data_IF_820274167850
#
_entry.id   IF_820274167850
#
_cell.length_a   1.000
_cell.length_b   1.000
_cell.length_c   1.000
_cell.angle_alpha   90.00
_cell.angle_beta   90.00
_cell.angle_gamma   90.00
#
_symmetry.space_group_name_H-M   'P 1'
#
loop_
_entity.id
_entity.type
_entity.pdbx_description
1 polymer ?
#
# COMPACT_ATOMS: atom_id res chain seq x y z
N UNK A 1 -6.82 -19.23 -13.33
CA UNK A 1 -5.84 -18.34 -13.52
C UNK A 1 -4.45 -18.72 -12.97
N UNK A 2 -2.85 -18.36 -12.88
CA UNK A 2 -2.26 -18.83 -12.19
C UNK A 2 -2.08 -17.66 -11.38
N UNK A 3 -2.06 -18.04 -9.78
CA UNK A 3 -1.90 -16.94 -8.95
C UNK A 3 -0.95 -16.28 -8.95
N UNK A 4 -1.05 -14.33 -9.01
CA UNK A 4 0.46 -13.69 -8.70
C UNK A 4 0.54 -13.20 -6.91
N UNK A 5 1.43 -12.60 -7.21
CA UNK A 5 1.85 -12.10 -5.94
C UNK A 5 0.59 -11.47 -4.80
N UNK A 6 -0.32 -10.80 -5.66
CA UNK A 6 -1.51 -10.19 -4.56
C UNK A 6 -1.93 -11.37 -4.54
N UNK A 7 -2.54 -12.33 -5.27
CA UNK A 7 -2.92 -13.37 -4.77
C UNK A 7 -2.54 -13.94 -3.64
N UNK A 8 -1.08 -14.71 -3.65
CA UNK A 8 -0.34 -15.21 -2.58
C UNK A 8 -0.02 -14.41 -1.01
N UNK A 9 0.13 -13.62 -1.53
CA UNK A 9 0.25 -12.27 0.11
C UNK A 9 -0.78 -11.81 0.00
N UNK A 10 -2.34 -12.37 -0.11
CA UNK A 10 -3.56 -12.15 0.31
C UNK A 10 -4.43 -12.91 0.70
N UNK A 11 -3.82 -14.12 0.47
CA UNK A 11 -4.04 -15.53 0.70
C UNK A 11 -2.77 -15.40 2.26
N UNK A 12 -2.00 -15.04 2.30
CA UNK A 12 -1.01 -15.38 3.38
C UNK A 12 -1.04 -14.45 4.69
N UNK A 13 -1.65 -13.01 4.36
CA UNK A 13 -2.43 -12.42 5.45
C UNK A 13 -3.82 -12.05 5.62
N UNK A 14 -4.29 -12.92 4.38
CA UNK A 14 -6.35 -12.73 5.39
C UNK A 14 -6.65 -11.43 4.61
N UNK A 15 -6.02 -11.15 3.46
CA UNK A 15 -6.30 -9.81 3.18
C UNK A 15 -7.24 -10.32 1.48
N UNK A 16 -8.28 -9.54 0.96
CA UNK A 16 -8.41 -9.51 -0.49
C UNK A 16 -7.53 -8.94 -1.03
N UNK A 17 -7.25 -10.02 -2.06
CA UNK A 17 -5.72 -9.49 -3.22
C UNK A 17 -6.40 -8.33 -4.02
N UNK A 18 -7.59 -7.61 -3.97
CA UNK A 18 -8.06 -6.73 -4.60
C UNK A 18 -7.65 -5.46 -3.79
N UNK A 19 -7.71 -5.62 -2.34
CA UNK A 19 -6.92 -4.51 -1.84
C UNK A 19 -5.94 -4.19 -2.28
N UNK A 20 -5.42 -5.18 -1.60
CA UNK A 20 -3.74 -4.83 -2.13
C UNK A 20 -3.45 -4.35 -3.35
N UNK A 21 -3.68 -4.80 -4.65
CA UNK A 21 -4.26 -4.20 -5.64
C UNK A 21 -4.34 -2.83 -5.87
N UNK A 22 -5.71 -2.21 -4.98
CA UNK A 22 -6.13 -1.06 -5.00
C UNK A 22 -4.66 0.07 -4.24
N UNK A 23 -4.35 -0.77 -3.12
CA UNK A 23 -3.10 0.14 -2.31
C UNK A 23 -2.02 0.28 -3.39
N UNK A 24 -1.84 -0.47 -3.82
CA UNK A 24 -0.54 -0.63 -4.86
C UNK A 24 -0.63 0.41 -5.99
N UNK A 25 -1.81 0.28 -6.96
CA UNK A 25 -2.04 1.63 -7.55
C UNK A 25 -2.13 2.66 -6.84
N UNK A 26 -2.64 2.78 -5.79
CA UNK A 26 -2.80 4.58 -5.26
C UNK A 26 -1.12 4.86 -4.78
N UNK A 27 0.31 3.56 -4.55
CA UNK A 27 1.18 4.10 -4.28
C UNK A 27 1.74 4.28 -5.43
N UNK A 28 1.87 3.29 -6.37
CA UNK A 28 2.88 3.91 -7.17
C UNK A 28 1.98 3.61 -8.78
N UNK A 29 0.69 3.50 -8.69
CA UNK A 29 0.13 3.13 -10.09
C UNK A 29 0.63 1.84 -11.00
N UNK A 30 1.12 0.79 -10.01
CA UNK A 30 1.43 -0.23 -10.52
C UNK A 30 3.43 -0.46 -11.40
N UNK A 31 3.97 0.55 -11.18
CA UNK A 31 5.41 0.80 -11.38
C UNK A 31 6.16 0.13 -10.16
N UNK A 32 7.05 -1.21 -10.38
CA UNK A 32 7.53 -2.07 -9.65
C UNK A 32 9.05 -0.84 -9.08
N UNK A 33 9.26 -0.18 -9.98
CA UNK A 33 10.40 0.54 -9.38
C UNK A 33 10.29 1.86 -9.33
N UNK A 34 9.12 2.24 -8.49
CA UNK A 34 8.62 3.37 -8.00
C UNK A 34 9.67 4.03 -6.81
N UNK A 35 10.24 5.01 -6.73
CA UNK A 35 11.12 5.56 -5.64
C UNK A 35 10.69 6.95 -5.53
N UNK A 36 9.89 7.37 -4.37
CA UNK A 36 9.93 8.09 -3.92
C UNK A 36 10.81 8.91 -2.57
N UNK A 37 11.57 9.94 -3.27
CA UNK A 37 12.66 10.58 -2.12
C UNK A 37 12.16 11.76 -2.10
N UNK A 38 12.39 11.99 -0.44
CA UNK A 38 11.95 13.23 0.29
C UNK A 38 13.33 13.64 0.76
N UNK A 39 14.21 12.96 1.12
CA UNK A 39 15.40 13.48 1.42
C UNK A 39 16.33 11.81 1.68
N UNK A 40 17.52 11.55 1.74
CA UNK A 40 18.40 10.30 2.20
C UNK A 40 17.89 9.52 3.27
N UNK A 41 17.20 10.16 4.06
CA UNK A 41 16.66 9.07 5.22
C UNK A 41 15.27 9.31 4.93
N UNK A 42 14.61 9.96 4.12
CA UNK A 42 13.04 9.71 3.86
C UNK A 42 12.81 9.05 2.77
N UNK A 43 12.33 8.24 2.45
CA UNK A 43 11.81 7.62 1.14
C UNK A 43 11.00 6.41 1.00
N UNK A 44 10.55 5.98 0.24
CA UNK A 44 9.95 4.83 0.05
C UNK A 44 9.52 3.94 -1.72
N UNK A 45 9.63 2.80 -1.27
CA UNK A 45 10.53 1.85 -2.02
C UNK A 45 9.58 1.17 -2.74
N UNK A 46 9.10 0.77 -4.39
CA UNK A 46 8.43 -0.02 -4.87
C UNK A 46 6.44 -0.15 -5.60
N UNK A 47 6.36 -1.49 -5.49
CA UNK A 47 4.42 -1.32 -5.72
C UNK A 47 3.85 -0.46 -4.40
N UNK A 48 4.43 -1.53 -3.03
CA UNK A 48 3.71 -0.48 -2.19
C UNK A 48 3.95 0.43 -1.21
N UNK A 49 4.87 1.06 -1.81
CA UNK A 49 5.50 2.06 -1.30
C UNK A 49 5.78 1.75 0.05
N UNK A 50 7.20 1.10 0.31
CA UNK A 50 7.53 0.19 1.39
C UNK A 50 8.63 1.31 2.28
N UNK A 51 8.15 3.08 3.22
CA UNK A 51 8.74 3.66 3.72
C UNK A 51 9.81 3.01 4.47
N UNK A 52 10.81 4.28 4.59
CA UNK A 52 12.15 3.83 4.93
C UNK A 52 12.25 3.76 6.43
N UNK A 53 11.14 4.89 7.11
CA UNK A 53 11.12 4.06 8.72
C UNK A 53 10.66 2.81 8.99
N UNK A 54 10.58 1.73 8.21
CA UNK A 54 10.06 0.61 8.68
C UNK A 54 11.54 -0.25 8.30
N UNK A 55 12.92 0.22 7.49
CA UNK A 55 13.95 -0.32 6.96
C UNK A 55 14.58 -1.07 8.45
N UNK A 56 14.89 -0.66 9.40
CA UNK A 56 16.04 -1.02 10.37
C UNK A 56 15.03 -1.92 10.88
N UNK A 57 13.46 -2.29 10.89
CA UNK A 57 12.71 -3.71 11.10
C UNK A 57 12.75 -4.52 10.56
N UNK A 58 12.74 -3.99 9.06
CA UNK A 58 12.54 -5.21 7.88
C UNK A 58 14.43 -5.58 7.42
N UNK A 59 15.13 -5.06 7.98
CA UNK A 59 16.29 -5.70 8.11
C UNK A 59 16.38 -6.65 9.42
N UNK A 60 16.33 -7.38 10.13
CA UNK A 60 15.64 -8.02 11.27
C UNK A 60 15.26 -8.98 10.55
N UNK A 61 14.36 -9.35 9.65
CA UNK A 61 13.71 -10.09 8.37
C UNK A 61 14.86 -10.46 7.49
N UNK A 62 16.42 -10.21 6.91
CA UNK A 62 17.04 -9.91 5.82
C UNK A 62 16.10 -9.46 4.55
N UNK A 63 15.08 -8.50 4.88
CA UNK A 63 15.00 -7.72 4.08
C UNK A 63 15.16 -5.87 3.69
N UNK A 64 16.10 -5.61 2.57
CA UNK A 64 17.10 -4.78 2.62
C UNK A 64 15.75 -3.54 1.21
N UNK A 65 16.41 -2.45 1.39
CA UNK A 65 15.78 -1.54 0.78
C UNK A 65 16.04 -1.67 -1.17
N UNK A 66 17.20 -2.28 -1.42
CA UNK A 66 17.73 -2.73 -2.68
C UNK A 66 16.89 -3.93 -3.36
N UNK A 67 16.37 -4.82 -2.36
CA UNK A 67 15.47 -6.36 -1.95
C UNK A 67 14.06 -5.81 -2.46
N UNK A 68 13.46 -4.88 -1.88
CA UNK A 68 12.20 -4.25 -1.90
C UNK A 68 12.49 -3.47 -3.41
N UNK A 69 13.20 -2.62 -3.93
CA UNK A 69 13.29 -2.23 -4.99
C UNK A 69 13.43 -3.64 -6.64
N UNK A 70 14.24 -4.64 -6.58
CA UNK A 70 14.38 -5.48 -7.06
C UNK A 70 13.53 -6.51 -7.49
N UNK A 71 12.99 -6.89 -5.72
CA UNK A 71 11.87 -7.89 -6.28
C UNK A 71 10.72 -7.54 -5.88
N UNK A 72 9.34 -7.22 -7.38
CA UNK A 72 7.85 -6.73 -6.87
C UNK A 72 7.08 -7.48 -5.55
N UNK A 73 7.47 -9.13 -5.92
CA UNK A 73 6.79 -9.81 -4.90
C UNK A 73 7.03 -10.05 -3.10
N UNK A 74 8.34 -9.57 -3.32
CA UNK A 74 9.16 -9.40 -1.63
C UNK A 74 8.55 -8.04 -1.48
N UNK A 75 8.13 -6.78 -2.08
CA UNK A 75 7.69 -5.84 -1.69
C UNK A 75 5.87 -5.61 -1.85
N UNK A 76 5.55 -6.53 -2.56
CA UNK A 76 3.89 -6.93 -2.09
C UNK A 76 3.87 -7.19 -0.99
N UNK A 77 4.33 -8.67 -0.74
CA UNK A 77 4.23 -9.37 0.84
C UNK A 77 4.81 -8.44 2.15
N UNK A 78 5.55 -7.46 2.23
CA UNK A 78 5.99 -6.72 3.21
C UNK A 78 4.57 -5.31 3.13
N UNK A 79 4.21 -5.46 1.99
CA UNK A 79 3.23 -4.19 1.81
C UNK A 79 2.33 -4.62 2.86
N UNK A 80 1.52 -6.95 2.08
CA UNK A 80 0.30 -6.92 3.36
C UNK A 80 1.20 -7.10 4.87
N UNK A 81 2.49 -7.12 4.69
CA UNK A 81 2.94 -7.32 6.47
C UNK A 81 1.93 -6.45 6.78
N UNK A 82 2.82 -5.19 6.49
CA UNK A 82 2.20 -3.77 7.37
C UNK A 82 0.75 -3.35 6.98
N UNK A 83 0.22 -3.82 6.25
CA UNK A 83 -1.05 -3.80 6.32
C UNK A 83 -2.34 -4.88 7.10
N UNK A 84 -1.65 -5.84 7.07
CA UNK A 84 -2.60 -6.97 8.09
C UNK A 84 -1.85 -6.14 9.89
N UNK A 85 -0.94 -5.72 10.07
CA UNK A 85 -0.56 -5.13 10.86
C UNK A 85 -1.61 -3.90 11.42
N UNK A 86 -1.60 -3.46 10.93
CA UNK A 86 -2.56 -1.82 10.71
C UNK A 86 -4.19 -3.06 10.88
N UNK A 87 -4.78 -3.46 10.49
CA UNK A 87 -5.65 -4.70 10.24
C UNK A 87 -5.73 -5.11 11.73
N UNK A 88 -4.99 -5.71 12.03
CA UNK A 88 -4.58 -6.44 13.33
C UNK A 88 -5.37 -5.52 14.61
N UNK A 89 -4.40 -3.82 14.54
CA UNK A 89 -4.65 -2.99 15.24
C UNK A 89 -5.91 -2.47 15.79
N UNK A 90 -6.69 -1.94 14.30
CA UNK A 90 -7.98 -1.39 13.95
C UNK A 90 -8.97 -2.18 13.39
N UNK A 91 -8.91 -3.17 13.45
CA UNK A 91 -10.07 -4.45 12.61
C UNK A 91 -10.05 -3.76 11.26
N UNK A 92 -10.71 -5.02 10.33
CA UNK A 92 -10.95 -5.16 9.26
C UNK A 92 -11.68 -3.70 8.43
N UNK A 93 -10.94 -2.95 8.59
CA UNK A 93 -12.12 -1.49 8.02
C UNK A 93 -11.33 -0.66 7.23
N UNK A 94 -11.59 0.19 6.33
CA UNK A 94 -10.76 1.12 5.91
C UNK A 94 -10.04 2.35 6.77
N UNK A 95 -10.18 2.61 8.30
CA UNK A 95 -9.37 3.12 8.91
C UNK A 95 -7.95 2.70 9.05
N UNK A 96 -7.77 1.11 9.03
CA UNK A 96 -6.87 0.35 8.79
C UNK A 96 -6.30 0.55 7.80
N UNK A 97 -6.65 0.45 6.96
CA UNK A 97 -6.22 1.01 5.27
C UNK A 97 -5.86 1.86 5.42
N UNK A 98 -6.65 3.25 5.81
CA UNK A 98 -5.91 4.70 5.78
C UNK A 98 -4.43 4.80 6.65
N UNK A 99 -4.56 3.97 7.82
CA UNK A 99 -3.62 3.69 8.43
C UNK A 99 -2.03 3.38 7.71
N UNK A 100 -2.28 2.72 7.13
CA UNK A 100 -1.02 2.31 6.17
C UNK A 100 -0.60 3.68 5.75
N UNK A 101 -0.70 4.71 5.63
CA UNK A 101 -0.68 5.69 4.73
C UNK A 101 0.09 6.84 6.23
N UNK A 102 -1.09 6.52 6.92
CA UNK A 102 -0.81 8.04 7.70
C UNK A 102 -0.16 7.65 9.07
N UNK A 103 -0.49 6.66 9.65
CA UNK A 103 -0.30 5.71 10.74
C UNK A 103 -0.85 5.97 11.67
N UNK A 104 -1.24 5.19 13.02
CA UNK A 104 -2.01 5.26 14.12
C UNK A 104 -1.98 6.38 15.27
N UNK A 105 -1.97 7.39 14.99
CA UNK A 105 -1.74 8.71 15.54
C UNK A 105 -3.42 9.17 15.61
N UNK A 106 -3.64 9.54 17.23
CA UNK A 106 -4.70 9.97 17.30
C UNK A 106 -5.09 11.44 17.00
N UNK A 107 -4.29 12.23 16.47
CA UNK A 107 -4.42 13.36 16.12
C UNK A 107 -5.50 13.63 15.06
N UNK A 108 -6.24 14.90 15.41
CA UNK A 108 -7.19 15.02 13.53
C UNK A 108 -6.35 15.15 12.33
N UNK A 109 -5.35 16.09 12.61
CA UNK A 109 -4.49 15.77 11.47
C UNK A 109 -4.56 14.63 10.94
N UNK A 110 -4.17 13.41 11.66
CA UNK A 110 -3.77 12.21 11.22
C UNK A 110 -4.97 11.37 10.95
N UNK A 111 -5.85 11.90 11.44
CA UNK A 111 -7.27 11.23 10.94
C UNK A 111 -7.92 11.63 10.13
N UNK A 112 -7.90 13.05 9.62
CA UNK A 112 -8.09 13.17 8.25
C UNK A 112 -7.03 12.94 7.13
N UNK A 113 -5.67 12.45 6.91
CA UNK A 113 -5.41 11.83 6.22
C UNK A 113 -5.36 10.71 6.32
N UNK A 114 -6.14 9.91 7.10
CA UNK A 114 -6.23 8.16 7.37
C UNK A 114 -7.60 8.23 6.08
N UNK A 115 -8.55 9.23 6.61
CA UNK A 115 -10.09 9.17 5.60
C UNK A 115 -9.71 9.85 4.54
N UNK A 116 -9.17 10.42 3.90
CA UNK A 116 -8.66 10.63 2.80
C UNK A 116 -7.47 9.73 1.65
N UNK A 117 -7.27 9.08 2.52
CA UNK A 117 -6.42 7.59 1.73
C UNK A 117 -7.21 6.96 1.46
N UNK A 118 -8.28 6.76 3.00
CA UNK A 118 -8.93 5.29 2.78
C UNK A 118 -10.01 5.19 1.53
N UNK A 119 -10.73 6.88 1.61
CA UNK A 119 -11.93 7.04 0.64
C UNK A 119 -10.91 6.74 -1.01
N UNK A 120 -9.78 6.83 -1.08
CA UNK A 120 -9.20 6.92 -2.20
C UNK A 120 -9.07 5.51 -2.87
N UNK A 121 -8.50 4.86 -1.79
CA UNK A 121 -8.38 2.84 -1.92
C UNK A 121 -9.71 2.33 -1.86
N UNK A 122 -10.52 2.87 -1.30
CA UNK A 122 -12.02 2.32 -1.49
C UNK A 122 -12.42 2.33 -2.98
N UNK A 123 -11.98 4.03 -3.66
CA UNK A 123 -12.91 4.28 -5.09
C UNK A 123 -12.38 2.67 -6.40
N UNK A 124 -10.91 2.80 -6.12
CA UNK A 124 -10.20 1.91 -6.60
C UNK A 124 -10.57 0.72 -6.85
N UNK A 125 -10.21 -0.10 -5.51
CA UNK A 125 -11.20 -1.13 -4.73
C UNK A 125 -12.26 -1.48 -5.81
N UNK A 126 -13.33 -0.63 -5.66
CA UNK A 126 -14.80 -0.67 -5.75
C UNK A 126 -14.90 -0.87 -7.12
N UNK A 127 -13.84 -0.07 -8.09
CA UNK A 127 -13.60 -0.19 -9.80
C UNK A 127 -13.02 -1.57 -10.03
N UNK A 128 -11.79 -1.77 -9.41
CA UNK A 128 -11.75 -3.25 -9.68
C UNK A 128 -12.48 -4.42 -9.22
N UNK A 129 -13.17 -4.10 -8.15
CA UNK A 129 -14.62 -5.29 -7.95
C UNK A 129 -15.48 -5.46 -8.93
N UNK A 130 -15.89 -3.99 -9.75
CA UNK A 130 -17.00 -3.92 -10.88
C UNK A 130 -16.79 -4.71 -12.17
N UNK A 131 -15.22 -5.32 -12.17
CA UNK A 131 -15.13 -5.76 -13.29
C UNK A 131 -14.54 -4.91 -14.31
N UNK A 132 -14.13 -5.48 -15.97
CA UNK A 132 -13.52 -4.67 -16.94
C UNK A 132 -14.59 -3.68 -17.73
N UNK A 133 -15.14 -2.70 -17.21
CA UNK A 133 -15.47 -1.79 -18.28
C UNK A 133 -14.63 -0.84 -19.21
N UNK A 134 -15.20 -1.15 -20.49
CA UNK A 134 -14.18 -0.64 -21.67
C UNK A 134 -14.49 0.99 -21.22
N UNK A 135 -13.61 1.49 -21.01
CA UNK A 135 -13.12 2.84 -20.70
C UNK A 135 -11.59 2.99 -20.21
N UNK A 136 -10.75 3.72 -21.13
CA UNK A 136 -9.35 4.16 -20.53
C UNK A 136 -9.22 5.04 -19.59
N UNK A 137 -7.80 5.46 -18.81
CA UNK A 137 -7.46 5.90 -17.74
C UNK A 137 -7.72 7.71 -17.68
N UNK A 138 -8.31 7.70 -16.36
CA UNK A 138 -8.52 9.39 -16.13
C UNK A 138 -7.74 9.09 -15.32
N UNK A 139 -6.56 9.82 -15.39
CA UNK A 139 -5.46 9.93 -14.55
C UNK A 139 -5.77 11.35 -13.46
N UNK A 140 -6.37 11.04 -12.37
CA UNK A 140 -6.46 12.48 -11.57
C UNK A 140 -6.17 12.27 -10.25
N UNK A 141 -4.43 12.27 -9.97
CA UNK A 141 -4.15 12.40 -8.71
C UNK A 141 -4.45 13.98 -7.65
N UNK A 142 -5.28 13.54 -6.89
CA UNK A 142 -5.68 14.36 -6.05
C UNK A 142 -4.14 14.50 -4.67
N UNK A 143 -3.54 16.04 -4.95
CA UNK A 143 -2.17 16.02 -3.97
C UNK A 143 -2.57 15.08 -2.67
N UNK A 144 -1.79 14.79 -2.52
CA UNK A 144 -1.37 14.05 -0.63
C UNK A 144 -1.44 15.82 0.03
N UNK A 145 -2.04 16.02 1.17
CA UNK A 145 -2.43 16.78 2.29
C UNK A 145 -0.91 16.54 3.17
N UNK A 146 -0.26 17.84 3.16
CA UNK A 146 0.77 18.72 3.74
C UNK A 146 0.98 17.82 5.35
#
# INVERSE_FOLDING_TARGET
>A
MAADCFDMAGQAYRIDPDLLRATAFRESSFNPRALNVVSDTKYAVGLMQIHSQHFAKLAQFGITPMGLYNDPCLNIYTGAYYMAHAIKRMGYNWDAVGAYYAGFSTSAKQAEKRKWYAERVKLTYDEIKKGPKHQGPNNSKGSKPD
#
